data_IF_944959635614
#
_entry.id   IF_944959635614
#
_cell.length_a   1.000
_cell.length_b   1.000
_cell.length_c   1.000
_cell.angle_alpha   90.00
_cell.angle_beta   90.00
_cell.angle_gamma   90.00
#
_symmetry.space_group_name_H-M   'P 1'
#
loop_
_entity.id
_entity.type
_entity.pdbx_description
1 polymer ?
#
# COMPACT_ATOMS: atom_id res chain seq x y z
N UNK A 1 -13.75 -16.59 -20.43
CA UNK A 1 -13.87 -18.07 -20.19
C UNK A 1 -14.50 -18.47 -19.60
N UNK A 2 -15.19 -18.92 -19.69
CA UNK A 2 -16.31 -19.32 -18.43
C UNK A 2 -15.74 -21.27 -18.58
N UNK A 3 -14.86 -21.56 -17.55
CA UNK A 3 -14.90 -23.10 -17.29
C UNK A 3 -15.94 -23.73 -16.93
N UNK A 4 -16.38 -23.89 -17.13
CA UNK A 4 -17.19 -24.85 -17.00
C UNK A 4 -16.64 -26.29 -17.33
N UNK A 5 -15.57 -26.50 -15.77
CA UNK A 5 -15.48 -28.03 -16.50
C UNK A 5 -16.22 -28.79 -15.50
N UNK A 6 -17.11 -30.12 -16.48
CA UNK A 6 -17.82 -30.97 -15.89
C UNK A 6 -17.09 -31.99 -14.99
N UNK A 7 -15.89 -32.00 -15.21
CA UNK A 7 -15.56 -33.24 -14.47
C UNK A 7 -14.64 -32.45 -13.19
N UNK A 8 -14.70 -31.22 -13.03
CA UNK A 8 -14.23 -30.59 -12.08
C UNK A 8 -15.82 -30.63 -10.55
N UNK A 9 -17.05 -30.38 -11.89
CA UNK A 9 -18.26 -30.35 -10.70
C UNK A 9 -18.37 -31.69 -10.76
N UNK A 10 -18.25 -32.74 -11.26
CA UNK A 10 -18.91 -33.94 -10.93
C UNK A 10 -17.23 -34.89 -9.55
N UNK A 11 -16.48 -34.20 -9.41
CA UNK A 11 -15.53 -34.53 -8.34
C UNK A 11 -15.90 -33.76 -7.03
N UNK A 12 -16.52 -32.69 -6.83
CA UNK A 12 -17.22 -31.54 -5.90
C UNK A 12 -18.18 -32.06 -5.30
N UNK A 13 -19.29 -32.49 -6.94
CA UNK A 13 -20.58 -32.93 -5.91
C UNK A 13 -20.27 -34.74 -5.08
N UNK A 14 -19.46 -35.43 -5.66
CA UNK A 14 -19.30 -36.71 -5.07
C UNK A 14 -18.69 -35.99 -2.99
N UNK A 15 -17.97 -35.09 -3.17
CA UNK A 15 -17.58 -34.34 -1.99
C UNK A 15 -18.44 -33.51 -1.47
N UNK A 16 -19.98 -33.66 -2.12
CA UNK A 16 -20.99 -32.54 -1.24
C UNK A 16 -20.88 -31.44 -1.39
N UNK A 17 -19.79 -30.90 -1.78
CA UNK A 17 -19.55 -29.68 -2.26
C UNK A 17 -20.25 -28.92 -3.57
N UNK A 18 -21.03 -28.00 -3.63
CA UNK A 18 -21.59 -27.08 -4.56
C UNK A 18 -20.81 -25.88 -5.04
N UNK A 19 -20.57 -26.27 -6.08
CA UNK A 19 -19.74 -24.77 -7.48
C UNK A 19 -20.66 -23.85 -7.74
N UNK A 20 -20.52 -23.06 -7.14
CA UNK A 20 -21.41 -21.45 -7.25
C UNK A 20 -20.66 -20.86 -8.30
N UNK A 21 -21.17 -20.19 -9.24
CA UNK A 21 -20.53 -19.17 -9.86
C UNK A 21 -20.78 -17.63 -9.97
N UNK A 22 -19.17 -17.05 -8.81
CA UNK A 22 -19.44 -15.71 -8.51
C UNK A 22 -18.97 -14.92 -9.01
N UNK A 23 -18.21 -15.03 -10.28
CA UNK A 23 -17.44 -13.79 -11.03
C UNK A 23 -17.54 -14.26 -11.81
N UNK A 24 -18.09 -13.53 -12.77
CA UNK A 24 -17.31 -13.28 -14.91
C UNK A 24 -16.42 -12.22 -14.87
N UNK A 25 -15.08 -12.46 -15.44
CA UNK A 25 -14.11 -11.51 -15.40
C UNK A 25 -14.07 -11.47 -16.86
N UNK A 26 -13.50 -9.93 -17.83
CA UNK A 26 -13.24 -9.96 -19.26
C UNK A 26 -11.44 -9.96 -19.55
N UNK A 27 -10.97 -9.13 -18.18
CA UNK A 27 -9.66 -9.25 -18.49
C UNK A 27 -9.13 -9.55 -17.01
N UNK A 28 -8.03 -10.23 -16.58
CA UNK A 28 -7.28 -10.71 -15.71
C UNK A 28 -5.66 -10.60 -15.80
N UNK A 29 -5.43 -10.11 -14.72
CA UNK A 29 -3.64 -10.19 -14.78
C UNK A 29 -3.16 -10.44 -13.62
N UNK A 30 -2.34 -11.27 -13.29
CA UNK A 30 -1.29 -11.99 -12.47
C UNK A 30 0.11 -11.90 -12.48
N UNK A 31 0.93 -11.40 -11.55
CA UNK A 31 2.36 -11.48 -11.38
C UNK A 31 2.60 -12.06 -9.59
N UNK A 32 3.54 -12.56 -10.27
CA UNK A 32 4.75 -12.81 -8.63
C UNK A 32 4.09 -13.69 -7.98
N UNK A 33 2.85 -13.01 -7.34
CA UNK A 33 3.00 -14.05 -5.87
C UNK A 33 1.05 -14.22 -5.38
N UNK A 34 1.11 -15.42 -5.06
CA UNK A 34 -0.46 -16.05 -4.81
C UNK A 34 -1.07 -15.09 -4.13
N UNK A 35 -2.46 -14.92 -4.77
CA UNK A 35 -3.87 -14.01 -3.82
C UNK A 35 -3.20 -12.68 -4.85
N UNK A 36 -2.48 -12.40 -5.77
CA UNK A 36 -2.50 -11.11 -5.88
C UNK A 36 -2.89 -10.74 -7.49
N UNK A 37 -3.64 -10.29 -7.78
CA UNK A 37 -4.32 -10.17 -8.74
C UNK A 37 -5.48 -9.33 -9.13
N UNK A 38 -5.47 -8.29 -10.44
CA UNK A 38 -6.69 -7.83 -10.78
C UNK A 38 -7.49 -7.81 -11.86
N UNK A 39 -8.55 -7.51 -12.06
CA UNK A 39 -9.47 -8.12 -13.30
C UNK A 39 -10.59 -7.19 -13.50
N UNK A 40 -11.35 -6.80 -14.56
CA UNK A 40 -12.44 -6.09 -14.73
C UNK A 40 -13.72 -7.43 -14.93
N UNK A 41 -14.22 -7.14 -13.73
CA UNK A 41 -15.69 -7.87 -13.44
C UNK A 41 -16.25 -7.50 -14.68
N UNK A 42 -17.15 -8.43 -15.03
CA UNK A 42 -18.50 -8.31 -16.23
C UNK A 42 -19.64 -8.68 -15.79
N UNK A 43 -19.69 -9.45 -14.90
CA UNK A 43 -20.81 -9.89 -13.97
C UNK A 43 -20.53 -10.50 -12.62
N UNK A 44 -21.17 -10.21 -11.44
CA UNK A 44 -22.59 -9.62 -11.95
C UNK A 44 -22.91 -8.17 -11.99
N UNK A 45 -21.76 -7.35 -11.79
CA UNK A 45 -22.02 -5.99 -11.84
C UNK A 45 -20.36 -5.44 -11.86
N UNK A 46 -20.22 -4.71 -13.34
CA UNK A 46 -19.22 -4.10 -13.89
C UNK A 46 -18.57 -3.61 -12.67
N UNK A 47 -17.23 -3.75 -12.34
CA UNK A 47 -16.33 -2.87 -11.50
C UNK A 47 -15.09 -3.92 -11.88
N UNK A 48 -13.62 -2.52 -11.39
CA UNK A 48 -12.44 -3.36 -11.19
C UNK A 48 -12.34 -3.80 -10.12
N UNK A 49 -11.70 -5.15 -9.72
CA UNK A 49 -11.41 -6.02 -8.84
C UNK A 49 -10.01 -6.26 -8.53
N UNK A 50 -9.64 -5.82 -7.08
CA UNK A 50 -7.77 -6.03 -6.91
C UNK A 50 -8.16 -6.54 -5.54
N UNK A 51 -7.10 -7.72 -6.22
CA UNK A 51 -7.09 -8.31 -3.98
C UNK A 51 -5.36 -8.42 -4.19
N UNK A 52 -4.91 -8.89 -3.06
CA UNK A 52 -3.54 -8.70 -2.79
C UNK A 52 -2.31 -7.51 -2.73
N UNK A 53 -2.95 -6.44 -3.10
CA UNK A 53 -2.12 -4.99 -2.96
C UNK A 53 -2.06 -4.15 -2.03
N UNK A 54 -1.65 -3.50 -1.97
CA UNK A 54 -1.67 -2.03 -1.12
C UNK A 54 -2.94 -1.97 -1.31
N UNK A 55 -3.68 -1.44 -2.35
CA UNK A 55 -4.51 -0.47 -2.08
C UNK A 55 -5.90 -1.00 -1.01
N UNK A 56 -5.87 -2.10 -0.28
CA UNK A 56 -6.76 -2.54 0.73
C UNK A 56 -6.06 -2.18 2.16
N UNK A 57 -4.39 -1.75 2.21
CA UNK A 57 -4.23 -1.40 3.68
C UNK A 57 -4.42 -0.53 4.40
N UNK A 58 -4.52 -0.89 5.91
CA UNK A 58 -5.00 0.44 6.72
C UNK A 58 -3.48 1.65 6.86
N UNK A 59 -2.14 0.75 6.71
CA UNK A 59 -0.96 1.46 7.04
C UNK A 59 -0.48 2.26 5.36
N UNK A 60 -0.96 2.15 4.08
CA UNK A 60 -1.04 2.64 2.93
C UNK A 60 -1.53 4.19 2.70
N UNK A 61 -0.83 4.97 2.26
CA UNK A 61 -1.26 6.19 1.78
C UNK A 61 -1.93 6.85 0.46
N UNK A 62 -2.78 7.22 0.77
CA UNK A 62 -4.03 7.80 -0.79
C UNK A 62 -3.32 8.23 -2.08
N UNK A 63 -2.20 8.43 -2.18
CA UNK A 63 -1.53 8.73 -3.20
C UNK A 63 -0.98 7.57 -3.87
N UNK A 64 -0.51 6.57 -3.28
CA UNK A 64 -0.23 5.07 -3.45
C UNK A 64 -1.46 4.65 -4.11
N UNK A 65 -2.25 4.47 -3.15
CA UNK A 65 -3.58 4.01 -3.55
C UNK A 65 -4.16 4.41 -5.04
N UNK A 66 -4.24 5.24 -4.68
CA UNK A 66 -5.27 6.24 -6.17
C UNK A 66 -4.04 6.14 -7.72
N UNK A 67 -2.62 5.67 -7.04
CA UNK A 67 -1.73 5.82 -8.15
C UNK A 67 -1.67 4.02 -9.10
N UNK A 68 -1.74 3.05 -7.47
CA UNK A 68 -2.22 1.98 -7.81
C UNK A 68 -3.12 1.74 -9.05
N UNK A 69 -4.97 2.35 -8.46
CA UNK A 69 -5.89 2.27 -9.62
C UNK A 69 -5.53 2.39 -10.49
N UNK A 70 -5.10 3.31 -10.84
CA UNK A 70 -5.02 3.90 -11.95
C UNK A 70 -4.04 3.39 -13.16
N UNK A 71 -2.31 2.37 -12.24
CA UNK A 71 -1.87 1.87 -13.12
C UNK A 71 -2.80 0.69 -13.73
N UNK A 72 -3.91 -0.30 -12.39
CA UNK A 72 -4.22 -1.08 -13.01
C UNK A 72 -5.34 -1.44 -14.01
N UNK A 73 -5.62 -0.19 -14.58
CA UNK A 73 -6.56 0.49 -15.59
C UNK A 73 -6.06 0.25 -17.03
N UNK A 74 -4.44 0.68 -16.95
CA UNK A 74 -3.30 0.76 -18.22
C UNK A 74 -3.37 -0.39 -18.15
N UNK A 75 -2.69 -1.21 -16.98
CA UNK A 75 -2.64 -2.59 -17.15
C UNK A 75 -3.89 -3.41 -18.11
N UNK A 76 -5.10 -3.42 -17.31
CA UNK A 76 -6.12 -4.34 -18.24
C UNK A 76 -6.55 -3.92 -19.38
N UNK A 77 -5.88 -2.69 -19.88
CA UNK A 77 -6.10 -1.71 -21.09
C UNK A 77 -5.29 -2.22 -21.80
N UNK A 78 -4.19 -3.15 -21.48
CA UNK A 78 -2.59 -3.41 -22.20
C UNK A 78 -1.83 -2.55 -22.46
N UNK A 79 -1.78 -1.48 -21.82
CA UNK A 79 -0.96 -0.39 -22.01
C UNK A 79 0.03 -0.48 -21.37
N UNK A 80 0.89 -1.02 -21.15
CA UNK A 80 1.85 -1.12 -20.62
C UNK A 80 3.06 -0.09 -20.26
N UNK A 81 3.20 0.88 -21.73
CA UNK A 81 3.89 1.60 -21.42
C UNK A 81 3.38 2.92 -20.61
N UNK A 82 2.43 3.35 -20.53
CA UNK A 82 1.17 4.31 -19.81
C UNK A 82 1.30 3.74 -18.71
N UNK A 83 1.43 2.26 -18.10
CA UNK A 83 1.48 1.96 -16.66
C UNK A 83 2.82 2.57 -16.36
N UNK A 84 4.13 2.43 -17.03
CA UNK A 84 4.93 2.55 -16.59
C UNK A 84 5.21 3.75 -16.24
N UNK A 85 5.00 5.02 -17.53
CA UNK A 85 5.16 6.39 -17.34
C UNK A 85 4.36 6.97 -16.10
N UNK A 86 3.30 6.41 -15.80
CA UNK A 86 2.77 6.84 -14.69
C UNK A 86 3.85 6.77 -13.67
N UNK A 87 4.23 5.29 -13.10
CA UNK A 87 4.56 5.11 -12.48
C UNK A 87 6.00 6.08 -12.07
N UNK A 88 6.47 5.90 -13.01
CA UNK A 88 8.39 6.88 -12.74
C UNK A 88 7.76 8.67 -12.35
N UNK A 89 6.21 8.95 -13.00
CA UNK A 89 6.11 10.44 -12.79
C UNK A 89 5.59 10.77 -11.16
N UNK A 90 4.95 9.34 -11.28
CA UNK A 90 4.10 9.26 -9.71
C UNK A 90 5.39 9.18 -8.63
N UNK A 91 6.25 8.47 -8.82
CA UNK A 91 7.75 8.22 -7.96
C UNK A 91 8.59 9.53 -7.97
N UNK A 92 8.54 10.40 -8.92
CA UNK A 92 9.69 11.73 -9.64
C UNK A 92 8.52 12.53 -8.48
N UNK A 93 7.26 12.72 -8.96
CA UNK A 93 6.72 13.93 -7.58
C UNK A 93 6.26 13.68 -6.28
N UNK A 94 6.64 12.46 -5.74
CA UNK A 94 6.90 12.23 -4.31
C UNK A 94 8.16 12.71 -3.89
N UNK A 95 9.34 12.02 -5.02
CA UNK A 95 10.75 12.17 -4.54
C UNK A 95 11.42 13.94 -4.61
N UNK A 96 10.08 14.62 -5.33
CA UNK A 96 10.62 16.25 -5.68
C UNK A 96 10.14 16.92 -4.20
N UNK A 97 9.14 16.43 -3.67
CA UNK A 97 8.45 17.27 -2.70
C UNK A 97 7.03 18.25 -3.41
N UNK A 98 6.48 17.59 -4.12
CA UNK A 98 5.59 17.74 -5.12
C UNK A 98 4.11 17.58 -4.94
N UNK A 99 4.19 16.33 -4.03
CA UNK A 99 3.05 15.92 -4.12
C UNK A 99 2.27 16.70 -2.41
N UNK A 100 0.82 16.83 -2.80
CA UNK A 100 0.27 17.61 -1.52
C UNK A 100 0.05 16.13 0.18
N UNK A 101 1.01 17.11 0.98
CA UNK A 101 1.58 16.33 2.13
C UNK A 101 0.36 15.26 2.81
N UNK A 102 -1.01 16.06 2.93
CA UNK A 102 -2.54 15.29 3.08
C UNK A 102 -2.63 13.82 2.06
N UNK A 103 -2.10 13.71 0.74
CA UNK A 103 -1.97 12.67 0.15
C UNK A 103 -1.08 11.51 0.80
N UNK A 104 -0.02 11.56 1.52
CA UNK A 104 0.58 10.68 2.02
C UNK A 104 0.66 10.49 3.31
N UNK A 105 -0.66 10.99 4.16
CA UNK A 105 -1.29 10.64 5.62
C UNK A 105 -0.88 9.15 5.57
N UNK A 106 -0.47 8.47 6.50
CA UNK A 106 -0.54 6.88 7.11
C UNK A 106 -1.42 7.06 8.20
N UNK A 107 -1.64 5.97 8.43
CA UNK A 107 -2.38 5.81 9.77
C UNK A 107 -2.25 4.49 9.90
N UNK A 108 -1.95 4.06 11.45
CA UNK A 108 -2.23 2.62 11.85
C UNK A 108 -2.68 2.97 13.23
N UNK A 109 -3.06 1.89 13.69
CA UNK A 109 -3.67 1.71 15.09
C UNK A 109 -2.70 1.19 16.32
N UNK A 110 -2.67 1.79 17.44
CA UNK A 110 -1.66 1.86 18.60
C UNK A 110 -2.47 1.54 19.65
N UNK A 111 -1.82 0.25 20.34
CA UNK A 111 -2.02 -0.27 21.31
C UNK A 111 -1.20 0.66 22.43
N UNK A 112 -2.09 0.23 23.88
CA UNK A 112 -1.31 1.26 25.05
C UNK A 112 -2.13 1.15 26.32
N UNK A 113 -1.66 1.02 27.17
CA UNK A 113 -2.10 1.11 28.48
C UNK A 113 -2.08 2.34 29.56
N UNK A 114 -2.76 2.64 30.15
CA UNK A 114 -2.82 3.68 31.60
C UNK A 114 -2.25 3.37 32.60
N UNK A 115 -0.78 3.50 33.16
CA UNK A 115 -0.52 3.35 34.17
C UNK A 115 -0.82 4.00 35.56
N UNK A 116 -2.29 3.81 36.17
CA UNK A 116 -3.00 4.44 37.07
C UNK A 116 -1.86 5.01 38.18
N UNK A 117 -0.65 4.07 38.67
CA UNK A 117 0.51 4.38 39.59
C UNK A 117 1.32 5.31 39.15
N UNK A 118 1.87 5.34 38.18
CA UNK A 118 2.72 6.17 37.06
C UNK A 118 2.05 7.64 36.52
N UNK A 119 0.86 7.61 36.37
CA UNK A 119 0.14 8.55 35.63
C UNK A 119 0.58 8.67 34.31
N UNK A 120 0.97 7.46 33.92
CA UNK A 120 1.41 7.85 32.23
C UNK A 120 0.92 6.71 31.68
N UNK A 121 0.91 6.91 29.99
CA UNK A 121 1.05 5.60 28.90
C UNK A 121 1.53 4.76 29.18
N UNK A 122 1.57 3.43 28.95
CA UNK A 122 2.44 2.12 29.29
C UNK A 122 2.67 1.39 27.99
N UNK A 123 3.41 1.29 26.90
CA UNK A 123 3.45 0.66 25.62
C UNK A 123 4.17 -0.41 25.87
N UNK A 124 4.86 -0.60 26.69
CA UNK A 124 5.64 -2.00 26.99
C UNK A 124 5.25 -3.58 27.00
N UNK A 125 3.89 -3.36 27.55
CA UNK A 125 3.27 -4.48 27.33
C UNK A 125 2.51 -5.24 26.13
N UNK A 126 1.98 -4.26 25.04
CA UNK A 126 1.95 -4.32 23.57
C UNK A 126 2.42 -4.69 22.85
N UNK A 127 3.71 -4.09 22.87
CA UNK A 127 5.00 -4.22 22.03
C UNK A 127 6.35 -4.26 22.54
N UNK A 128 6.96 -5.67 22.26
CA UNK A 128 8.19 -5.80 22.65
C UNK A 128 9.42 -4.49 22.54
N UNK A 129 9.13 -3.37 21.50
CA UNK A 129 10.11 -2.32 21.58
C UNK A 129 9.19 -1.27 20.87
N UNK A 130 8.42 -0.52 22.09
CA UNK A 130 8.17 0.80 21.62
C UNK A 130 8.83 1.57 21.08
N UNK A 131 10.04 1.80 21.28
CA UNK A 131 10.55 2.80 20.60
C UNK A 131 10.85 2.87 19.39
N UNK A 132 10.60 1.14 18.85
CA UNK A 132 11.11 1.17 17.64
C UNK A 132 9.36 1.36 16.45
N UNK A 133 8.46 1.42 17.38
CA UNK A 133 7.18 1.45 16.24
C UNK A 133 6.58 2.62 16.27
N UNK A 134 6.48 3.18 14.86
CA UNK A 134 5.74 4.18 14.04
C UNK A 134 4.61 4.90 15.01
N UNK A 135 3.64 3.86 14.78
CA UNK A 135 2.56 4.14 16.01
C UNK A 135 2.37 4.40 17.22
N UNK A 136 3.64 3.94 17.78
CA UNK A 136 3.76 4.52 19.19
C UNK A 136 4.18 5.99 19.35
N UNK A 137 5.56 6.31 18.68
CA UNK A 137 5.85 7.53 18.43
C UNK A 137 5.12 8.26 18.61
N UNK A 138 3.83 8.00 17.40
CA UNK A 138 3.04 8.92 16.85
C UNK A 138 2.21 9.26 17.90
N UNK A 139 1.72 8.18 18.77
CA UNK A 139 0.76 8.45 20.09
C UNK A 139 1.39 8.80 20.88
N UNK A 140 2.79 9.11 21.22
CA UNK A 140 3.64 9.69 22.17
C UNK A 140 3.18 11.20 22.10
N UNK A 141 3.75 11.68 20.59
CA UNK A 141 3.50 12.81 20.00
C UNK A 141 2.46 13.68 20.03
N UNK A 142 1.46 12.73 19.51
CA UNK A 142 -0.04 13.52 20.25
C UNK A 142 -0.43 13.72 21.78
N UNK A 143 0.27 12.45 22.56
CA UNK A 143 0.24 12.67 24.00
C UNK A 143 0.51 13.95 24.65
N UNK A 144 1.84 14.20 24.01
CA UNK A 144 3.06 15.28 24.31
C UNK A 144 1.99 16.64 24.28
N UNK A 145 1.39 16.46 22.76
CA UNK A 145 0.58 17.65 22.51
C UNK A 145 -0.48 18.26 22.90
N UNK A 146 -0.96 17.13 24.00
CA UNK A 146 -2.24 17.31 24.85
C UNK A 146 -3.25 16.78 24.89
N UNK A 147 -2.94 16.13 23.32
CA UNK A 147 -4.12 15.36 22.60
C UNK A 147 -4.84 13.95 23.39
N UNK A 148 -6.10 13.70 23.57
CA UNK A 148 -6.40 12.61 23.90
C UNK A 148 -5.81 11.38 22.92
N UNK A 149 -5.60 10.56 23.62
CA UNK A 149 -5.28 9.11 23.35
C UNK A 149 -6.38 8.04 24.07
N UNK A 150 -6.74 7.48 22.87
CA UNK A 150 -7.32 6.20 22.93
C UNK A 150 -7.04 4.55 22.86
N UNK A 151 -6.98 3.47 23.85
CA UNK A 151 -6.14 2.01 23.24
C UNK A 151 -6.94 1.40 22.02
N UNK A 152 -6.00 1.27 20.81
CA UNK A 152 -6.96 0.90 19.94
C UNK A 152 -7.09 1.98 18.74
N UNK A 153 -7.08 3.21 19.29
CA UNK A 153 -7.21 4.17 18.30
C UNK A 153 -5.90 4.47 16.97
N UNK A 154 -6.65 4.39 15.61
CA UNK A 154 -6.06 5.06 14.38
C UNK A 154 -5.08 6.01 14.75
N UNK A 155 -3.47 6.11 14.61
CA UNK A 155 -2.56 7.46 15.26
C UNK A 155 -2.54 7.56 13.02
N UNK A 156 -2.73 9.03 12.72
CA UNK A 156 -2.37 9.32 11.60
C UNK A 156 -1.06 9.98 11.78
N UNK A 157 0.03 9.96 10.97
CA UNK A 157 1.12 10.78 10.99
C UNK A 157 1.82 10.91 9.22
N UNK A 158 2.74 11.73 9.33
CA UNK A 158 3.55 11.80 7.75
C UNK A 158 5.06 11.46 8.55
N UNK A 159 5.84 10.78 7.77
CA UNK A 159 7.43 10.72 7.97
C UNK A 159 8.21 11.61 7.24
N UNK A 160 8.77 12.38 8.16
CA UNK A 160 9.78 13.66 7.96
C UNK A 160 11.37 13.32 7.63
N UNK A 161 11.92 11.98 7.69
CA UNK A 161 12.70 11.55 7.90
C UNK A 161 12.91 9.87 8.51
N UNK A 162 13.48 9.24 7.36
CA UNK A 162 13.17 7.84 7.71
C UNK A 162 14.96 7.46 7.71
N UNK A 163 15.97 8.08 7.38
CA UNK A 163 17.46 8.14 8.18
C UNK A 163 17.58 7.52 9.33
N UNK A 164 16.86 8.83 10.67
CA UNK A 164 16.77 8.92 11.47
C UNK A 164 16.37 7.83 12.10
N UNK A 165 17.12 7.47 13.52
CA UNK A 165 16.77 5.99 14.35
C UNK A 165 16.48 5.99 15.59
N UNK A 166 15.30 6.39 16.52
CA UNK A 166 13.98 5.97 15.45
C UNK A 166 13.89 6.65 14.29
N UNK A 167 13.15 6.22 13.43
CA UNK A 167 12.23 6.84 12.02
C UNK A 167 11.62 8.58 12.63
N UNK A 168 11.94 9.73 12.44
CA UNK A 168 11.60 11.02 12.81
C UNK A 168 9.67 10.49 11.64
N UNK A 169 9.20 11.23 12.81
CA UNK A 169 7.20 11.10 12.19
C UNK A 169 6.81 12.69 12.57
N UNK A 170 6.15 13.01 11.93
CA UNK A 170 4.89 13.84 12.57
C UNK A 170 3.50 13.68 12.60
N UNK A 171 3.06 13.45 13.87
CA UNK A 171 1.48 13.18 13.83
C UNK A 171 0.40 14.13 13.16
N UNK A 172 -0.37 13.76 12.23
CA UNK A 172 -1.12 15.21 11.23
C UNK A 172 -2.07 15.51 12.33
N UNK A 173 -2.40 16.40 12.07
CA UNK A 173 -3.66 17.11 12.98
C UNK A 173 -4.11 18.10 11.80
N UNK A 174 -4.81 18.40 11.67
CA UNK A 174 -5.81 19.17 10.92
C UNK A 174 -5.64 20.86 10.92
N UNK A 175 -5.87 21.01 12.21
CA UNK A 175 -5.03 21.88 12.68
C UNK A 175 -4.01 22.35 12.88
N UNK A 176 -2.85 21.52 12.64
CA UNK A 176 -1.56 22.25 12.65
C UNK A 176 -0.91 21.07 11.57
N UNK A 177 -0.97 21.75 10.12
CA UNK A 177 -0.94 20.55 8.77
C UNK A 177 0.56 20.60 9.02
N UNK A 178 1.40 19.42 8.94
CA UNK A 178 2.51 19.02 8.34
C UNK A 178 2.92 20.01 7.34
N UNK A 179 4.01 20.33 6.82
CA UNK A 179 4.31 20.88 5.34
C UNK A 179 5.65 20.34 4.73
N UNK A 180 6.52 19.57 5.44
CA UNK A 180 7.35 18.36 4.66
C UNK A 180 7.06 16.90 5.25
N UNK A 181 7.85 16.47 4.13
CA UNK A 181 7.95 15.17 4.25
C UNK A 181 9.20 14.60 3.95
N UNK A 182 9.79 13.23 3.77
CA UNK A 182 10.64 12.50 3.27
C UNK A 182 10.37 12.06 1.72
N UNK A 183 10.61 12.76 0.92
CA UNK A 183 10.39 12.21 -0.19
C UNK A 183 10.84 10.94 -1.09
N UNK A 184 12.01 10.69 -0.29
CA UNK A 184 13.05 9.49 -0.60
C UNK A 184 12.04 8.32 -0.17
N UNK A 185 11.69 8.44 1.44
CA UNK A 185 11.08 7.32 1.84
C UNK A 185 9.63 7.10 1.51
N UNK A 186 8.67 7.99 0.63
CA UNK A 186 7.45 7.54 -0.19
C UNK A 186 7.65 7.42 -1.25
N UNK A 187 8.88 7.69 -2.40
CA UNK A 187 9.20 7.24 -3.48
C UNK A 187 10.11 5.98 -4.02
N UNK A 188 10.35 5.42 -2.81
CA UNK A 188 10.68 4.31 -2.26
C UNK A 188 9.24 2.97 -1.88
N UNK A 189 8.77 3.67 -1.53
CA UNK A 189 7.37 2.82 -1.09
C UNK A 189 6.09 2.77 -2.31
N UNK A 190 6.33 3.78 -3.23
CA UNK A 190 6.07 3.82 -4.40
C UNK A 190 6.48 3.01 -5.38
N UNK A 191 7.67 3.07 -5.51
CA UNK A 191 8.59 2.09 -6.36
C UNK A 191 7.97 0.55 -5.89
N UNK A 192 8.65 0.48 -4.79
CA UNK A 192 8.38 -0.67 -4.42
C UNK A 192 6.94 -1.46 -4.59
N UNK A 193 5.77 -0.89 -4.61
CA UNK A 193 4.51 -1.42 -4.88
C UNK A 193 4.05 -1.40 -6.06
N UNK A 194 4.53 -0.47 -7.03
CA UNK A 194 4.44 -0.31 -8.69
C UNK A 194 5.59 -1.24 -8.94
N UNK A 195 6.97 -1.39 -8.72
CA UNK A 195 7.77 -2.59 -9.33
C UNK A 195 6.70 -3.89 -9.38
N UNK A 196 6.07 -4.08 -8.26
CA UNK A 196 5.53 -5.74 -8.29
C UNK A 196 4.51 -6.08 -9.58
N UNK A 197 4.24 -4.67 -9.96
CA UNK A 197 3.37 -4.90 -11.59
C UNK A 197 4.43 -4.63 -12.28
N UNK A 198 4.95 -3.85 -12.42
CA UNK A 198 5.90 -3.38 -13.70
C UNK A 198 7.19 -4.80 -13.89
N UNK A 199 7.62 -5.66 -12.96
CA UNK A 199 8.25 -6.60 -13.30
C UNK A 199 7.79 -7.30 -14.16
N UNK A 200 6.31 -7.49 -13.96
CA UNK A 200 5.67 -8.47 -15.79
C UNK A 200 5.95 -8.09 -17.12
N UNK A 201 6.57 -6.68 -16.94
CA UNK A 201 6.59 -5.59 -18.12
C UNK A 201 8.57 -5.51 -18.24
N UNK A 202 8.92 -6.32 -17.17
CA UNK A 202 10.98 -5.90 -16.97
C UNK A 202 11.53 -4.96 -16.83
N UNK A 203 10.26 -3.91 -15.83
CA UNK A 203 11.12 -3.34 -14.75
C UNK A 203 10.92 -3.17 -13.43
N UNK A 204 11.70 -2.93 -13.13
CA UNK A 204 12.34 -3.29 -11.20
C UNK A 204 12.04 -2.11 -10.74
N UNK A 205 11.99 -1.85 -9.29
CA UNK A 205 11.54 -1.19 -8.69
C UNK A 205 12.92 0.07 -8.66
N UNK A 206 13.96 -0.88 -8.91
CA UNK A 206 15.13 0.35 -9.10
C UNK A 206 15.36 0.78 -9.70
N UNK A 207 14.50 0.47 -11.02
CA UNK A 207 14.64 0.84 -12.51
C UNK A 207 13.52 2.26 -11.98
N UNK A 208 12.58 2.02 -12.12
CA UNK A 208 11.24 2.82 -12.23
C UNK A 208 11.85 4.46 -10.67
N UNK A 209 12.63 4.20 -9.76
CA UNK A 209 13.12 4.99 -9.25
C UNK A 209 14.39 5.63 -9.82
N UNK A 210 15.29 5.50 -10.87
CA UNK A 210 15.64 6.20 -11.45
C UNK A 210 15.48 6.50 -12.66
N UNK A 211 14.03 5.97 -13.11
CA UNK A 211 13.59 6.52 -14.43
C UNK A 211 13.81 6.27 -15.69
N UNK A 212 15.11 5.25 -15.31
CA UNK A 212 16.07 4.87 -16.57
C UNK A 212 16.81 3.07 -16.39
N UNK A 213 15.59 2.22 -17.68
CA UNK A 213 15.98 1.22 -18.07
C UNK A 213 17.69 0.45 -17.74
N UNK A 214 17.81 0.27 -16.98
CA UNK A 214 19.10 -0.58 -17.06
C UNK A 214 19.26 -1.38 -18.11
N UNK A 215 20.06 -1.42 -19.67
CA UNK A 215 19.73 -2.76 -20.25
C UNK A 215 20.92 -2.95 -20.10
N UNK A 216 21.01 -4.94 -19.60
CA UNK A 216 22.91 -4.85 -19.21
C UNK A 216 23.35 -5.20 -20.50
N UNK A 217 24.64 -4.58 -20.64
CA UNK A 217 25.71 -4.46 -21.44
C UNK A 217 26.00 -5.63 -22.14
N UNK A 218 25.77 -7.04 -21.06
CA UNK A 218 26.16 -8.35 -21.38
C UNK A 218 24.55 -9.25 -22.39
N UNK A 219 23.53 -8.97 -22.91
CA UNK A 219 22.33 -9.49 -23.89
C UNK A 219 22.81 -9.35 -25.03
N UNK A 220 23.71 -10.36 -25.37
CA UNK A 220 23.96 -10.82 -26.91
C UNK A 220 24.23 -12.16 -26.78
#
# INVERSE_FOLDING_TARGET
>A
MCIRDSSTAERFSEASAELEFETGLSVFFSHGAKKRYVGQVVWPKEKMMIKGYETQRSDSFRYLTDGLKQMFRYVLDDDSEAAINLAIDTISAAKNGEVPVRELIMSKSCKGRWDKKRAKWDFTKDYANPDSMIQVNAAKALIEKGLPFTPGMKVSYIVTNARNRPMQIQPWLEEDPVTEYDGQYYADRLATAFGRITEAFGWSAKELLSGNRQTSLFSF
#
